data_IF_371234350269
#
_entry.id   IF_371234350269
#
_cell.length_a   1.000
_cell.length_b   1.000
_cell.length_c   1.000
_cell.angle_alpha   90.00
_cell.angle_beta   90.00
_cell.angle_gamma   90.00
#
_symmetry.space_group_name_H-M   'P 1'
#
loop_
_entity.id
_entity.type
_entity.pdbx_description
1 polymer ?
#
# COMPACT_ATOMS: atom_id res chain seq x y z
N UNK A 1 -11.32 -8.09 1.03
CA UNK A 1 -10.35 -7.29 0.54
C UNK A 1 -10.70 -5.63 0.09
N UNK A 2 -10.71 -4.94 0.97
CA UNK A 2 -10.60 -3.48 0.40
C UNK A 2 -9.61 -2.93 0.88
N UNK A 3 -8.72 -2.53 -0.21
CA UNK A 3 -7.74 -2.10 -0.14
C UNK A 3 -7.39 -1.08 -0.58
N UNK A 4 -6.38 0.16 -0.27
CA UNK A 4 -6.66 1.61 -0.72
C UNK A 4 -4.85 1.27 -2.11
N UNK A 5 -4.96 2.08 -3.06
CA UNK A 5 -4.27 2.30 -4.12
C UNK A 5 -3.69 3.76 -4.54
N UNK A 6 -2.26 3.34 -4.81
CA UNK A 6 -1.92 4.99 -4.76
C UNK A 6 -0.81 4.95 -6.38
N UNK A 7 -0.21 5.43 -6.74
CA UNK A 7 0.92 5.45 -7.62
C UNK A 7 1.82 6.12 -7.86
N UNK A 8 3.21 5.91 -7.21
CA UNK A 8 4.23 6.87 -6.98
C UNK A 8 5.55 6.63 -7.83
N UNK A 9 6.79 7.12 -8.14
CA UNK A 9 7.36 6.83 -9.13
C UNK A 9 7.54 5.95 -9.88
N UNK A 10 6.66 5.33 -10.94
CA UNK A 10 6.19 4.27 -11.26
C UNK A 10 5.63 3.03 -10.90
N UNK A 11 5.66 3.03 -9.77
CA UNK A 11 5.13 1.91 -9.13
C UNK A 11 3.85 2.32 -8.70
N UNK A 12 3.19 0.50 -8.22
CA UNK A 12 1.68 0.34 -7.64
C UNK A 12 1.53 0.05 -6.21
N UNK A 13 1.36 0.75 -5.31
CA UNK A 13 0.94 0.87 -4.04
C UNK A 13 0.15 0.47 -3.56
N UNK A 14 -0.17 -0.59 -3.23
CA UNK A 14 -1.36 -1.05 -2.50
C UNK A 14 -1.18 -0.89 -0.86
N UNK A 15 -2.05 -0.48 -0.01
CA UNK A 15 -1.91 -0.40 1.35
C UNK A 15 -2.86 -0.44 2.29
N UNK A 16 -2.76 -0.92 3.55
CA UNK A 16 -3.73 -2.15 4.13
C UNK A 16 -4.53 -3.08 3.46
N UNK A 17 -5.93 -2.79 3.58
CA UNK A 17 -7.11 -3.62 3.30
C UNK A 17 -7.47 -4.97 4.48
N UNK A 18 -7.99 -5.75 4.20
CA UNK A 18 -8.52 -6.93 4.52
C UNK A 18 -8.52 -8.01 4.36
N UNK A 19 -8.04 -9.29 4.98
CA UNK A 19 -7.50 -10.51 4.32
C UNK A 19 -8.80 -11.56 4.88
N UNK A 20 -10.09 -10.71 4.77
CA UNK A 20 -11.43 -11.44 5.54
C UNK A 20 -11.34 -12.05 6.90
N UNK A 21 -9.96 -12.05 7.52
CA UNK A 21 -10.19 -12.20 9.08
C UNK A 21 -9.42 -11.19 10.33
N UNK A 22 -8.37 -10.74 9.48
CA UNK A 22 -8.15 -9.34 9.86
C UNK A 22 -8.00 -7.97 9.44
N UNK A 23 -7.80 -6.92 9.75
CA UNK A 23 -6.86 -5.61 8.86
C UNK A 23 -5.78 -5.54 8.60
N UNK A 24 -5.03 -5.36 7.58
CA UNK A 24 -3.63 -5.47 7.35
C UNK A 24 -3.14 -4.22 7.58
N UNK A 25 -1.89 -3.91 8.55
CA UNK A 25 -0.89 -2.84 8.17
C UNK A 25 0.06 -2.94 7.35
N UNK A 26 -0.06 -4.10 6.29
CA UNK A 26 1.32 -4.30 5.19
C UNK A 26 0.60 -3.30 4.49
N UNK A 27 1.78 -3.05 3.44
CA UNK A 27 2.39 -2.44 2.51
C UNK A 27 3.43 -3.36 1.25
N UNK A 28 2.23 -3.50 0.40
CA UNK A 28 3.26 -3.91 -1.03
C UNK A 28 3.21 -2.77 -1.91
N UNK A 29 4.09 -3.39 -3.16
CA UNK A 29 3.95 -2.45 -4.38
C UNK A 29 4.05 -3.19 -5.62
N UNK A 30 3.98 -2.76 -6.61
CA UNK A 30 4.16 -3.60 -7.65
C UNK A 30 5.15 -2.94 -8.94
N UNK A 31 6.25 -3.48 -9.44
CA UNK A 31 7.24 -3.05 -10.09
C UNK A 31 6.97 -3.62 -11.73
N UNK A 32 6.32 -2.70 -13.10
CA UNK A 32 5.97 -3.31 -13.71
C UNK A 32 7.28 -3.77 -14.82
N UNK A 33 8.66 -3.14 -14.40
CA UNK A 33 9.62 -3.77 -15.31
C UNK A 33 9.98 -4.69 -14.89
N UNK A 34 10.06 -5.43 -13.56
CA UNK A 34 10.56 -7.13 -13.21
C UNK A 34 8.97 -7.37 -13.40
N UNK A 35 8.29 -7.47 -13.29
CA UNK A 35 6.71 -7.88 -13.01
C UNK A 35 6.52 -8.43 -11.65
N UNK A 36 6.96 -7.65 -10.65
CA UNK A 36 6.60 -8.40 -9.66
C UNK A 36 5.99 -7.36 -8.03
N UNK A 37 5.78 -7.76 -7.38
CA UNK A 37 5.31 -7.84 -5.93
C UNK A 37 6.08 -7.71 -5.15
N UNK A 38 5.92 -7.02 -3.89
CA UNK A 38 7.29 -6.37 -3.18
C UNK A 38 6.72 -5.72 -1.88
N UNK A 39 6.89 -6.46 -0.66
CA UNK A 39 6.47 -6.32 0.86
C UNK A 39 7.27 -5.09 0.82
N UNK A 40 6.62 -4.03 1.73
CA UNK A 40 7.37 -3.45 2.42
C UNK A 40 8.25 -3.76 3.59
N UNK A 41 9.41 -3.29 4.05
CA UNK A 41 9.93 -3.23 5.30
C UNK A 41 8.87 -3.20 6.65
N UNK A 42 8.55 -2.08 6.79
CA UNK A 42 7.90 -1.07 7.38
C UNK A 42 6.32 -1.02 7.04
N UNK A 43 5.64 -1.26 8.52
CA UNK A 43 4.05 -1.44 8.05
C UNK A 43 3.77 -0.16 8.85
N UNK A 44 2.02 -0.24 8.48
CA UNK A 44 1.64 1.05 9.25
C UNK A 44 1.60 0.30 10.79
N UNK A 45 1.42 1.46 11.93
CA UNK A 45 1.28 1.44 13.16
C UNK A 45 0.10 0.23 13.36
N UNK A 46 -1.25 0.79 13.11
CA UNK A 46 -2.01 -0.60 12.85
C UNK A 46 -2.89 -0.45 11.51
N UNK A 47 -3.24 -1.84 11.56
CA UNK A 47 -3.91 -2.74 10.67
C UNK A 47 -5.43 -1.83 10.27
N UNK A 48 -5.31 -1.03 8.93
CA UNK A 48 -6.63 -0.54 8.28
C UNK A 48 -7.36 -1.09 7.43
N UNK A 49 -8.44 -1.19 6.82
CA UNK A 49 -9.12 -0.76 5.69
C UNK A 49 -10.00 0.38 5.46
N UNK A 50 -10.58 0.26 3.87
CA UNK A 50 -11.56 1.36 3.70
C UNK A 50 -11.15 2.54 3.99
N UNK A 51 -9.62 2.35 4.01
CA UNK A 51 -9.16 4.55 3.78
C UNK A 51 -8.80 4.67 2.73
N UNK A 52 -8.63 5.84 2.60
CA UNK A 52 -8.20 6.68 1.61
C UNK A 52 -6.37 6.84 1.49
N UNK A 53 -6.25 6.97 0.08
CA UNK A 53 -4.81 7.38 0.17
C UNK A 53 -4.38 8.39 -1.17
N UNK A 54 -3.41 8.93 -1.09
CA UNK A 54 -2.98 9.99 -1.83
C UNK A 54 -1.41 9.87 -1.82
N UNK A 55 -1.01 10.54 -2.53
CA UNK A 55 0.24 11.25 -2.64
C UNK A 55 0.26 12.71 -2.86
N UNK A 56 1.17 13.42 -2.17
CA UNK A 56 1.52 14.57 -1.56
C UNK A 56 3.06 15.04 -1.67
N UNK A 57 3.04 16.13 -2.40
CA UNK A 57 4.67 16.49 -2.49
C UNK A 57 4.89 16.91 -1.01
N UNK A 58 6.16 16.50 -0.32
CA UNK A 58 6.78 16.88 0.59
C UNK A 58 7.31 18.45 0.74
N UNK A 59 6.14 19.04 1.60
CA UNK A 59 6.53 20.41 1.69
C UNK A 59 8.04 21.04 2.28
N UNK A 60 8.64 22.27 1.60
CA UNK A 60 10.05 22.83 2.33
C UNK A 60 10.62 22.86 3.59
#
# INVERSE_FOLDING_TARGET
QISCVCAVNNLLYVIGGDDGSCNLASVEYYNPSTDKWTILPSCMSTGRSYAGVTVIDKPL
#
